data_IF_650633662497
#
_entry.id   IF_650633662497
#
_cell.length_a   1.000
_cell.length_b   1.000
_cell.length_c   1.000
_cell.angle_alpha   90.00
_cell.angle_beta   90.00
_cell.angle_gamma   90.00
#
_symmetry.space_group_name_H-M   'P 1'
#
loop_
_entity.id
_entity.type
_entity.pdbx_description
1 polymer ?
#
# COMPACT_ATOMS: atom_id res chain seq x y z
N UNK A 1 45.25 20.88 -3.86
CA UNK A 1 44.43 21.78 -3.93
C UNK A 1 43.29 20.82 -3.46
N UNK A 2 43.02 20.86 -2.29
CA UNK A 2 41.61 20.53 -1.77
C UNK A 2 40.59 21.64 -2.13
N UNK A 3 39.67 20.66 -2.86
CA UNK A 3 37.96 20.84 -3.05
C UNK A 3 37.13 20.34 -1.81
N UNK A 4 36.81 21.17 -0.37
CA UNK A 4 35.73 20.42 -0.03
C UNK A 4 34.36 20.85 -0.42
N UNK A 5 33.66 19.59 -0.34
CA UNK A 5 32.21 19.74 -0.76
C UNK A 5 31.45 19.54 0.38
N UNK A 6 30.86 21.34 0.31
CA UNK A 6 30.22 21.25 1.89
C UNK A 6 28.89 20.38 1.56
N UNK A 7 28.31 19.45 2.47
CA UNK A 7 27.26 18.66 2.69
C UNK A 7 26.36 20.31 3.03
N UNK A 8 25.38 20.30 2.00
CA UNK A 8 24.09 21.12 2.53
C UNK A 8 23.12 20.16 3.36
N UNK A 9 23.03 20.64 4.66
CA UNK A 9 22.19 19.92 5.68
C UNK A 9 21.16 20.79 5.18
N UNK A 10 20.17 19.96 4.31
CA UNK A 10 18.47 20.54 4.09
C UNK A 10 18.14 20.20 5.33
N UNK A 11 17.82 21.96 5.77
CA UNK A 11 16.70 21.95 6.92
C UNK A 11 15.12 21.11 6.92
N UNK A 12 15.41 20.36 7.60
CA UNK A 12 14.44 19.27 7.70
C UNK A 12 12.65 20.28 8.30
N UNK A 13 11.83 20.79 7.66
CA UNK A 13 10.76 21.43 7.77
C UNK A 13 10.00 20.39 8.32
N UNK A 14 9.59 20.03 9.51
CA UNK A 14 8.59 19.37 10.18
C UNK A 14 7.19 20.08 10.23
N UNK A 15 6.90 19.58 8.71
CA UNK A 15 5.54 20.11 8.42
C UNK A 15 4.64 18.81 9.04
N UNK A 16 4.25 19.94 10.07
CA UNK A 16 2.51 19.03 10.42
C UNK A 16 1.71 18.60 9.07
N UNK A 17 1.21 17.57 9.67
CA UNK A 17 0.41 17.38 8.31
C UNK A 17 -1.50 17.67 8.47
N UNK A 18 -1.29 18.24 7.58
CA UNK A 18 -2.46 19.66 7.33
C UNK A 18 -3.70 18.85 7.92
N UNK A 19 -4.44 17.57 7.60
CA UNK A 19 -5.01 16.64 7.76
C UNK A 19 -5.30 16.20 8.92
N UNK A 20 -4.07 16.34 9.93
CA UNK A 20 -4.09 15.73 11.52
C UNK A 20 -5.48 16.75 12.00
N UNK A 21 -5.17 18.00 12.13
CA UNK A 21 -5.81 18.81 12.64
C UNK A 21 -7.25 19.04 12.55
N UNK A 22 -7.47 19.03 11.25
CA UNK A 22 -8.33 19.15 10.68
C UNK A 22 -9.53 17.48 11.39
N UNK A 23 -8.71 16.46 10.83
CA UNK A 23 -9.33 15.27 11.54
C UNK A 23 -9.83 15.28 12.81
N UNK A 24 -8.74 15.96 13.67
CA UNK A 24 -9.33 16.72 15.24
C UNK A 24 -10.47 17.61 15.54
N UNK A 25 -10.50 18.20 14.44
CA UNK A 25 -12.27 19.37 14.63
C UNK A 25 -13.18 18.54 14.42
N UNK A 26 -12.67 17.32 13.08
CA UNK A 26 -13.89 16.87 12.93
C UNK A 26 -14.55 15.36 12.86
N UNK A 27 -13.20 15.49 14.07
CA UNK A 27 -13.12 13.98 15.19
C UNK A 27 -14.71 13.82 15.71
N UNK A 28 -15.75 14.08 15.95
CA UNK A 28 -16.81 14.12 16.50
C UNK A 28 -18.18 13.41 15.43
N UNK A 29 -17.90 13.90 14.08
CA UNK A 29 -18.71 13.95 13.00
C UNK A 29 -18.20 12.35 12.10
N UNK A 30 -17.01 11.74 12.36
CA UNK A 30 -15.91 11.01 11.59
C UNK A 30 -16.56 9.94 12.24
N UNK A 31 -16.83 9.75 13.82
CA UNK A 31 -16.91 8.84 14.68
C UNK A 31 -18.60 8.14 14.06
N UNK A 32 -19.73 9.45 13.62
CA UNK A 32 -20.90 9.13 13.84
C UNK A 32 -21.23 8.85 11.97
N UNK A 33 -20.46 9.11 11.31
CA UNK A 33 -20.88 9.10 9.72
C UNK A 33 -19.24 8.02 9.39
N UNK A 34 -19.75 6.94 9.19
CA UNK A 34 -18.98 6.21 8.20
C UNK A 34 -18.99 6.29 6.64
N UNK A 35 -19.63 6.98 5.83
CA UNK A 35 -19.68 8.09 4.74
C UNK A 35 -18.62 9.26 4.99
N UNK A 36 -18.99 9.97 5.79
CA UNK A 36 -18.07 10.65 5.61
C UNK A 36 -16.69 10.92 6.07
N UNK A 37 -16.66 9.38 6.93
CA UNK A 37 -14.98 9.17 7.23
C UNK A 37 -14.74 8.74 6.01
N UNK A 38 -14.92 7.31 5.49
CA UNK A 38 -14.40 7.25 4.05
C UNK A 38 -14.29 8.76 2.90
N UNK A 39 -14.69 9.10 2.83
CA UNK A 39 -14.88 10.49 2.06
C UNK A 39 -13.32 11.69 2.39
N UNK A 40 -13.84 11.77 4.21
CA UNK A 40 -12.46 12.27 4.44
C UNK A 40 -11.32 11.76 4.25
N UNK A 41 -11.00 10.52 4.62
CA UNK A 41 -10.12 9.50 4.25
C UNK A 41 -9.34 9.74 2.85
N UNK A 42 -10.37 9.83 1.94
CA UNK A 42 -9.90 9.14 0.18
C UNK A 42 -9.58 10.46 0.03
N UNK A 43 -10.09 12.02 0.44
CA UNK A 43 -9.38 13.43 0.35
C UNK A 43 -8.07 13.54 0.95
N UNK A 44 -8.00 13.24 2.16
CA UNK A 44 -6.69 13.83 2.91
C UNK A 44 -5.49 12.53 2.14
N UNK A 45 -5.93 11.20 1.95
CA UNK A 45 -4.64 9.92 1.35
C UNK A 45 -4.54 10.73 -0.19
N UNK A 46 -5.27 11.01 -1.14
CA UNK A 46 -5.18 11.95 -2.28
C UNK A 46 -4.33 13.00 -2.61
N UNK A 47 -4.51 14.02 -1.14
CA UNK A 47 -3.76 15.16 -1.12
C UNK A 47 -2.43 14.90 -0.34
N UNK A 48 -2.23 13.76 0.84
CA UNK A 48 -0.81 13.32 0.58
C UNK A 48 -0.09 12.86 -0.72
N UNK A 49 -0.84 11.72 -1.20
CA UNK A 49 -0.35 11.29 -2.73
C UNK A 49 0.48 12.27 -3.61
N UNK A 50 -0.48 14.03 -3.58
CA UNK A 50 -0.52 14.39 -4.76
C UNK A 50 1.03 15.63 -3.92
N UNK A 51 1.24 15.56 -2.79
CA UNK A 51 2.21 16.58 -1.85
C UNK A 51 3.62 15.66 -2.19
N UNK A 52 3.71 14.11 -1.82
CA UNK A 52 4.38 13.50 -1.38
C UNK A 52 5.06 12.18 -2.58
N UNK A 53 4.08 12.49 -3.50
CA UNK A 53 3.99 11.03 -4.36
C UNK A 53 5.32 10.67 -5.33
N UNK A 54 6.20 11.75 -5.68
CA UNK A 54 7.30 11.35 -6.37
C UNK A 54 8.25 10.94 -4.70
N UNK A 55 7.92 10.63 -3.76
CA UNK A 55 8.67 10.13 -2.93
C UNK A 55 8.90 8.85 -2.83
N UNK A 56 7.26 8.25 -3.15
CA UNK A 56 6.96 6.99 -3.47
C UNK A 56 7.42 6.57 -4.46
N UNK A 57 6.96 6.93 -5.71
CA UNK A 57 7.28 6.40 -7.02
C UNK A 57 8.57 5.87 -7.35
N UNK A 58 9.91 5.87 -7.11
CA UNK A 58 10.74 5.26 -7.06
C UNK A 58 10.53 3.68 -6.29
N UNK A 59 10.31 3.62 -5.15
CA UNK A 59 9.70 2.16 -4.71
C UNK A 59 9.06 1.35 -5.42
N UNK A 60 7.39 2.45 -5.71
CA UNK A 60 6.40 1.69 -6.80
C UNK A 60 7.34 1.00 -8.33
N UNK A 61 8.02 2.23 -8.79
CA UNK A 61 8.58 1.85 -9.89
C UNK A 61 9.51 0.26 -9.63
N UNK A 62 10.08 0.39 -8.55
CA UNK A 62 11.26 -0.74 -8.35
C UNK A 62 10.48 -2.05 -7.83
N UNK A 63 9.14 -1.96 -7.72
CA UNK A 63 8.32 -2.87 -6.85
C UNK A 63 7.52 -3.57 -8.16
N UNK A 64 6.65 -2.82 -9.06
CA UNK A 64 6.29 -3.15 -9.93
C UNK A 64 6.86 -3.70 -11.49
N UNK A 65 8.02 -3.88 -11.77
CA UNK A 65 8.79 -4.06 -12.46
C UNK A 65 9.54 -5.40 -11.99
N UNK A 66 8.70 -5.85 -11.18
CA UNK A 66 8.88 -7.21 -10.88
C UNK A 66 7.79 -8.32 -11.80
N UNK A 67 6.38 -7.58 -11.84
CA UNK A 67 5.92 -8.36 -12.53
C UNK A 67 6.27 -8.24 -14.07
N UNK A 68 7.20 -7.66 -14.56
CA UNK A 68 7.95 -7.34 -16.27
C UNK A 68 8.79 -9.05 -16.18
N UNK A 69 9.14 -9.86 -15.33
CA UNK A 69 9.86 -11.40 -15.01
C UNK A 69 8.56 -12.35 -15.04
N UNK A 70 7.26 -12.19 -14.75
CA UNK A 70 6.22 -12.79 -14.49
C UNK A 70 5.89 -13.42 -15.98
N UNK A 71 5.49 -14.94 -15.56
CA UNK A 71 5.21 -15.70 -16.49
C UNK A 71 3.68 -16.37 -16.13
N UNK A 72 2.46 -16.13 -16.74
CA UNK A 72 1.32 -16.53 -16.15
C UNK A 72 0.89 -17.81 -15.92
N UNK A 73 0.18 -18.29 -15.25
CA UNK A 73 -0.13 -19.73 -15.27
C UNK A 73 -1.01 -20.18 -16.48
N UNK A 74 -2.34 -19.05 -16.68
CA UNK A 74 -3.35 -19.63 -17.62
C UNK A 74 -2.64 -19.10 -18.95
N UNK A 75 -2.88 -20.23 -19.78
CA UNK A 75 -2.31 -20.31 -21.01
C UNK A 75 -2.62 -19.10 -22.22
N UNK A 76 -4.12 -18.55 -21.88
CA UNK A 76 -4.75 -17.10 -22.52
C UNK A 76 -3.82 -16.10 -21.86
N UNK A 77 -3.57 -15.80 -20.90
CA UNK A 77 -2.61 -14.75 -20.52
C UNK A 77 -1.00 -15.20 -20.61
N UNK A 78 -0.33 -16.10 -20.88
CA UNK A 78 0.27 -16.57 -21.24
C UNK A 78 0.81 -15.70 -22.71
N UNK A 79 -0.05 -16.33 -23.61
CA UNK A 79 -0.37 -16.15 -25.08
C UNK A 79 0.05 -15.04 -25.35
N UNK A 80 -1.14 -13.90 -24.29
CA UNK A 80 -1.09 -12.40 -24.91
C UNK A 80 0.41 -11.68 -23.86
N UNK A 81 1.22 -12.50 -23.68
CA UNK A 81 2.87 -11.74 -22.56
C UNK A 81 1.46 -10.67 -21.37
N UNK A 82 0.40 -11.47 -20.70
CA UNK A 82 -0.22 -10.52 -20.05
C UNK A 82 0.07 -11.24 -18.18
N UNK A 83 -0.42 -11.02 -16.84
CA UNK A 83 -0.07 -11.66 -16.35
C UNK A 83 -1.38 -11.10 -15.33
N UNK A 84 -1.85 -11.93 -14.84
CA UNK A 84 -3.32 -11.34 -13.45
C UNK A 84 -3.05 -11.23 -12.25
N UNK A 85 -3.32 -9.80 -11.46
CA UNK A 85 -3.12 -9.31 -10.86
C UNK A 85 -3.98 -9.07 -9.75
N UNK A 86 -4.44 -9.46 -8.45
CA UNK A 86 -4.73 -8.62 -7.79
C UNK A 86 -4.25 -7.26 -6.86
N UNK A 87 -4.91 -6.60 -6.27
CA UNK A 87 -4.41 -5.31 -5.96
C UNK A 87 -5.77 -5.23 -4.65
N UNK A 88 -5.04 -5.29 -3.91
CA UNK A 88 -5.50 -5.10 -2.41
C UNK A 88 -5.56 -3.87 -1.52
N UNK A 89 -6.04 -2.99 -1.54
CA UNK A 89 -6.11 -2.16 -0.92
C UNK A 89 -5.79 -0.95 -2.09
N UNK A 90 -6.47 -1.06 -3.39
CA UNK A 90 -6.12 -0.52 -3.98
C UNK A 90 -6.10 1.55 -4.30
N UNK A 91 -6.86 1.69 -3.31
CA UNK A 91 -7.26 3.10 -3.27
C UNK A 91 -7.51 3.81 -4.76
N UNK A 92 -7.73 4.89 -5.34
CA UNK A 92 -7.42 5.43 -6.52
C UNK A 92 -6.52 5.06 -7.72
N UNK A 93 -5.68 3.77 -7.03
CA UNK A 93 -4.85 3.26 -8.30
C UNK A 93 -3.92 4.17 -8.60
N UNK A 94 -3.21 4.63 -7.36
CA UNK A 94 -1.53 5.46 -7.58
C UNK A 94 -0.30 4.08 -8.03
N UNK A 95 -0.89 2.84 -8.27
CA UNK A 95 0.16 2.16 -9.01
C UNK A 95 0.29 1.63 -10.38
N UNK A 96 -0.94 2.06 -10.71
CA UNK A 96 -1.68 1.79 -12.19
C UNK A 96 -0.68 2.13 -13.29
N UNK A 97 -0.20 3.52 -13.01
CA UNK A 97 0.95 3.68 -14.14
C UNK A 97 2.63 3.28 -14.04
N UNK A 98 2.41 2.28 -13.25
CA UNK A 98 3.91 2.11 -13.23
C UNK A 98 3.91 0.30 -13.77
N UNK A 99 2.76 -0.15 -14.03
CA UNK A 99 2.05 -1.30 -14.65
C UNK A 99 2.37 -1.39 -16.19
N UNK A 100 3.73 -1.84 -16.46
CA UNK A 100 4.63 -1.40 -17.79
C UNK A 100 4.21 -2.68 -18.85
N UNK A 101 3.62 -3.75 -18.92
CA UNK A 101 2.74 -4.77 -19.12
C UNK A 101 1.29 -4.79 -19.32
N UNK A 102 0.62 -5.87 -20.32
CA UNK A 102 -0.56 -6.00 -19.95
C UNK A 102 -0.96 -7.35 -18.92
N UNK A 103 -2.15 -6.49 -18.32
CA UNK A 103 -2.17 -6.99 -16.63
C UNK A 103 -3.85 -7.20 -17.11
N UNK A 104 -4.34 -8.29 -16.75
CA UNK A 104 -5.28 -8.54 -15.98
C UNK A 104 -5.74 -8.32 -14.58
N UNK A 105 -6.17 -7.21 -14.08
CA UNK A 105 -6.36 -6.65 -13.11
C UNK A 105 -7.64 -6.91 -12.06
N UNK A 106 -7.60 -7.25 -11.07
CA UNK A 106 -8.74 -7.46 -10.02
C UNK A 106 -8.74 -6.20 -9.18
N UNK A 107 -9.42 -5.11 -8.82
CA UNK A 107 -9.05 -4.51 -7.43
C UNK A 107 -10.56 -4.61 -6.22
N UNK A 108 -9.02 -5.07 -4.83
CA UNK A 108 -10.12 -4.95 -3.64
C UNK A 108 -10.34 -3.61 -2.84
N UNK A 109 -10.79 -2.84 -3.07
CA UNK A 109 -11.20 -1.76 -2.04
C UNK A 109 -12.52 -1.54 -1.69
N UNK A 110 -12.32 -1.56 0.11
CA UNK A 110 -13.31 -1.09 0.37
C UNK A 110 -14.24 -0.03 0.47
N UNK A 111 -13.38 1.14 0.23
CA UNK A 111 -13.86 2.54 0.16
C UNK A 111 -14.43 2.82 -1.20
N UNK A 112 -15.30 3.22 -1.16
CA UNK A 112 -16.20 3.27 -2.63
C UNK A 112 -15.88 5.19 -3.42
N UNK A 113 -15.33 5.85 -2.01
CA UNK A 113 -14.85 7.07 -2.61
C UNK A 113 -13.95 7.64 -3.23
N UNK A 114 -12.82 6.17 -3.82
CA UNK A 114 -11.92 6.78 -4.56
C UNK A 114 -11.99 5.57 -5.69
N UNK A 115 -13.55 5.23 -6.35
CA UNK A 115 -14.03 4.78 -7.51
C UNK A 115 -13.43 5.52 -8.75
N UNK A 116 -14.15 6.96 -8.86
CA UNK A 116 -14.38 7.84 -9.47
C UNK A 116 -13.10 8.30 -9.90
N UNK A 117 -11.70 8.43 -8.99
CA UNK A 117 -10.63 8.64 -9.42
C UNK A 117 -9.90 7.15 -9.79
N UNK A 118 -9.89 6.28 -9.44
CA UNK A 118 -9.84 5.21 -9.50
C UNK A 118 -9.88 5.16 -11.14
N UNK A 119 -11.10 5.21 -11.68
CA UNK A 119 -11.59 4.94 -13.00
C UNK A 119 -10.78 5.64 -14.12
N UNK A 120 -10.25 7.01 -13.86
CA UNK A 120 -9.55 8.32 -14.55
C UNK A 120 -8.11 7.95 -14.75
N UNK A 121 -7.97 7.58 -13.02
CA UNK A 121 -6.38 6.38 -13.64
C UNK A 121 -6.17 5.69 -14.44
N UNK A 122 -7.52 4.13 -13.96
CA UNK A 122 -7.43 3.10 -15.33
C UNK A 122 -7.66 3.63 -16.45
N UNK A 123 -8.35 4.41 -16.64
CA UNK A 123 -8.25 4.93 -18.42
C UNK A 123 -7.15 5.55 -18.88
N UNK A 124 -6.04 6.30 -18.20
CA UNK A 124 -5.33 6.52 -18.25
C UNK A 124 -3.61 5.70 -18.82
N UNK A 125 -4.22 3.81 -18.08
CA UNK A 125 -3.18 3.27 -18.34
C UNK A 125 -3.88 2.11 -18.99
N UNK A 126 -3.83 2.02 -20.15
CA UNK A 126 -4.62 1.02 -21.08
C UNK A 126 -3.81 -0.13 -21.13
N UNK A 127 -2.77 -0.84 -20.61
CA UNK A 127 -1.76 -1.90 -20.50
C UNK A 127 -2.89 -2.79 -19.05
N UNK A 128 -3.61 -2.17 -18.25
CA UNK A 128 -4.20 -2.58 -17.63
C UNK A 128 -5.69 -2.52 -17.56
N UNK A 129 -6.28 -3.98 -17.66
CA UNK A 129 -7.72 -4.44 -17.76
C UNK A 129 -8.14 -4.74 -16.84
N UNK A 130 -9.25 -3.80 -16.26
CA UNK A 130 -9.94 -4.20 -14.87
C UNK A 130 -10.66 -5.38 -15.22
N UNK A 131 -11.00 -6.55 -15.08
CA UNK A 131 -11.77 -7.55 -15.01
C UNK A 131 -12.70 -7.67 -13.75
N UNK A 132 -12.16 -7.14 -12.83
CA UNK A 132 -13.13 -7.16 -11.52
C UNK A 132 -12.99 -6.32 -10.40
N UNK A 133 -14.09 -5.22 -9.64
CA UNK A 133 -13.84 -4.62 -8.87
C UNK A 133 -14.32 -5.29 -7.74
N UNK A 134 -13.77 -5.17 -6.47
CA UNK A 134 -14.80 -5.87 -5.27
C UNK A 134 -14.63 -4.74 -3.92
N UNK A 135 -15.88 -4.47 -3.57
CA UNK A 135 -15.85 -4.00 -2.74
C UNK A 135 -15.84 -4.61 -1.23
N UNK A 136 -14.59 -4.72 -0.60
CA UNK A 136 -14.44 -5.88 0.55
C UNK A 136 -12.63 -5.54 1.11
N UNK A 137 -12.95 -5.99 2.33
CA UNK A 137 -11.64 -5.79 3.23
C UNK A 137 -10.79 -7.30 2.50
N UNK A 138 -9.28 -7.43 2.88
CA UNK A 138 -8.27 -8.42 2.05
C UNK A 138 -8.25 -9.18 3.20
N UNK A 139 -8.86 -9.62 4.28
CA UNK A 139 -8.95 -10.72 5.69
C UNK A 139 -10.22 -11.71 4.61
N UNK A 140 -11.00 -11.40 3.46
CA UNK A 140 -12.08 -12.13 2.93
C UNK A 140 -12.25 -12.02 1.67
N UNK A 141 -11.54 -13.25 1.28
CA UNK A 141 -11.34 -13.96 -0.21
C UNK A 141 -11.97 -14.79 -0.57
N UNK A 142 -13.08 -15.43 0.14
CA UNK A 142 -13.86 -16.47 -0.31
C UNK A 142 -14.24 -16.52 -1.89
N UNK A 143 -14.42 -15.30 -2.10
CA UNK A 143 -14.92 -15.38 -3.19
C UNK A 143 -14.15 -15.58 -4.75
N UNK A 144 -12.57 -15.75 -4.30
CA UNK A 144 -11.45 -16.17 -4.72
C UNK A 144 -11.03 -17.17 -4.73
N UNK A 145 -10.94 -17.97 -5.89
CA UNK A 145 -10.07 -19.61 -6.17
C UNK A 145 -8.50 -19.44 -5.44
N UNK A 146 -8.38 -20.97 -4.73
CA UNK A 146 -6.98 -20.94 -4.49
C UNK A 146 -5.95 -20.96 -5.52
N UNK A 147 -5.20 -20.35 -5.52
CA UNK A 147 -3.78 -20.56 -6.57
C UNK A 147 -4.29 -19.15 -8.11
N UNK A 148 -4.76 -18.55 -7.35
CA UNK A 148 -6.00 -18.03 -9.11
C UNK A 148 -4.85 -17.19 -9.21
N UNK A 149 -4.29 -16.32 -8.83
CA UNK A 149 -3.50 -14.95 -9.08
C UNK A 149 -1.90 -15.14 -9.40
N UNK A 150 -1.27 -14.70 -10.67
CA UNK A 150 0.24 -14.55 -10.93
C UNK A 150 0.80 -13.91 -9.52
N UNK A 151 0.25 -12.69 -9.11
CA UNK A 151 0.42 -11.66 -7.77
C UNK A 151 -0.14 -11.33 -7.65
N UNK A 152 -0.25 -10.35 -5.55
CA UNK A 152 -0.88 -10.04 -5.30
C UNK A 152 -0.13 -8.66 -5.04
N UNK A 153 -0.63 -7.74 -4.95
CA UNK A 153 0.06 -5.82 -4.71
C UNK A 153 -0.98 -6.05 -3.54
N UNK A 154 0.28 -5.20 -2.67
CA UNK A 154 -0.58 -4.73 -1.70
C UNK A 154 0.55 -3.63 -0.86
N UNK A 155 -0.34 -2.21 -0.54
CA UNK A 155 0.56 -0.80 -0.24
C UNK A 155 0.23 -0.48 0.84
N UNK A 156 0.06 -0.22 1.72
CA UNK A 156 -0.26 0.62 2.82
C UNK A 156 -1.18 -0.11 2.82
N UNK A 157 -1.64 -1.50 3.18
CA UNK A 157 -2.99 -1.58 3.69
C UNK A 157 -2.35 -2.42 5.12
N UNK A 158 -1.16 -3.21 5.51
CA UNK A 158 -1.32 -3.74 6.42
C UNK A 158 -1.43 -2.96 7.37
N UNK A 159 -0.86 -1.64 7.34
CA UNK A 159 -1.20 -0.50 8.44
C UNK A 159 -2.66 -0.50 9.08
N UNK A 160 -3.52 -1.02 8.49
CA UNK A 160 -5.23 -0.35 8.51
C UNK A 160 -5.98 -1.88 8.93
N UNK A 161 -4.99 -3.06 8.32
CA UNK A 161 -6.01 -4.26 8.23
C UNK A 161 -6.40 -4.46 10.14
N UNK A 162 -7.79 -5.31 10.20
CA UNK A 162 -8.19 -5.91 11.39
C UNK A 162 -7.38 -6.55 12.07
N UNK A 163 -7.24 -7.97 10.75
CA UNK A 163 -6.13 -8.95 11.50
C UNK A 163 -5.43 -8.97 9.96
N UNK A 164 -4.16 -8.93 10.57
CA UNK A 164 -3.02 -9.01 9.66
C UNK A 164 -2.37 -10.17 9.13
N UNK A 165 -2.90 -11.30 10.04
CA UNK A 165 -2.73 -12.57 9.68
C UNK A 165 -3.23 -13.32 8.46
N UNK A 166 -5.17 -13.06 9.22
CA UNK A 166 -5.76 -13.65 8.27
C UNK A 166 -5.60 -13.09 6.67
N UNK A 167 -5.15 -11.69 6.41
CA UNK A 167 -4.85 -10.69 5.76
C UNK A 167 -3.70 -11.59 4.39
N UNK A 168 -2.32 -11.85 5.37
CA UNK A 168 -1.96 -12.41 4.54
C UNK A 168 -1.77 -13.98 4.36
N UNK A 169 -2.75 -14.97 5.00
CA UNK A 169 -2.83 -16.13 4.80
C UNK A 169 -3.55 -16.27 3.22
N UNK A 170 -4.55 -15.04 3.29
CA UNK A 170 -5.58 -14.90 1.93
C UNK A 170 -4.82 -14.62 0.91
N UNK A 171 -4.01 -13.44 1.01
CA UNK A 171 -2.92 -13.39 0.33
C UNK A 171 -2.30 -14.12 -0.22
N UNK A 172 -1.74 -15.20 0.62
CA UNK A 172 -0.48 -16.56 0.14
C UNK A 172 -2.17 -17.54 -0.69
N UNK A 173 -3.15 -17.79 -0.22
CA UNK A 173 -4.10 -18.70 -1.12
C UNK A 173 -4.01 -18.08 -2.19
N UNK A 174 -4.71 -16.92 -2.59
CA UNK A 174 -5.36 -16.79 -3.42
C UNK A 174 -3.86 -16.41 -4.74
N UNK A 175 -2.52 -16.76 -4.18
CA UNK A 175 -1.41 -17.00 -5.09
C UNK A 175 -1.26 -18.25 -5.49
N UNK A 176 -0.93 -18.42 -6.86
CA UNK A 176 -0.65 -19.87 -7.85
C UNK A 176 0.78 -20.48 -6.63
N UNK A 177 1.26 -21.28 -7.00
CA UNK A 177 2.96 -21.71 -6.60
C UNK A 177 4.18 -21.10 -7.15
N UNK A 178 4.47 -19.84 -6.60
CA UNK A 178 5.43 -19.42 -7.20
C UNK A 178 4.92 -18.23 -7.27
N UNK A 179 3.94 -17.58 -6.87
CA UNK A 179 3.24 -16.13 -7.01
C UNK A 179 3.84 -15.22 -6.39
N UNK A 180 3.65 -13.80 -6.66
CA UNK A 180 4.70 -13.15 -5.94
C UNK A 180 3.32 -12.06 -5.29
N UNK A 181 3.90 -11.93 -3.78
CA UNK A 181 3.47 -11.06 -2.83
C UNK A 181 4.22 -9.75 -3.41
N UNK A 182 3.69 -8.80 -3.60
CA UNK A 182 4.67 -7.27 -3.96
C UNK A 182 4.12 -6.52 -2.68
N UNK A 183 4.98 -6.18 -1.63
CA UNK A 183 4.23 -5.05 -0.92
C UNK A 183 5.35 -4.18 -0.40
N UNK A 184 4.58 -2.56 0.05
CA UNK A 184 4.86 -1.81 0.32
C UNK A 184 4.10 -0.75 1.97
N UNK A 185 4.72 -1.11 2.96
CA UNK A 185 4.04 -0.53 3.66
C UNK A 185 5.11 0.45 4.78
N UNK A 186 4.34 1.41 5.54
CA UNK A 186 5.06 2.11 6.58
C UNK A 186 5.07 0.79 7.63
N UNK A 187 6.04 1.14 8.32
CA UNK A 187 6.56 0.53 9.93
C UNK A 187 6.95 1.35 11.09
N UNK A 188 6.67 1.18 12.43
CA UNK A 188 6.96 1.94 13.45
C UNK A 188 8.22 2.00 13.50
N UNK A 189 8.83 2.59 14.41
CA UNK A 189 10.03 3.29 14.73
C UNK A 189 10.97 1.94 15.82
N UNK A 190 11.91 1.82 16.04
CA UNK A 190 12.13 0.95 16.89
C UNK A 190 11.71 1.25 18.67
N UNK A 191 11.07 -0.02 18.94
CA UNK A 191 10.93 0.44 20.24
C UNK A 191 11.68 0.48 20.97
N UNK A 192 11.25 1.75 22.18
CA UNK A 192 12.00 2.46 23.19
C UNK A 192 12.68 3.54 22.70
N UNK A 193 12.74 4.12 21.41
CA UNK A 193 12.72 5.00 20.93
C UNK A 193 11.37 6.99 21.25
N UNK A 194 12.59 7.74 20.78
CA UNK A 194 11.15 8.60 21.12
C UNK A 194 10.03 8.97 19.76
N UNK A 195 10.44 8.58 18.53
CA UNK A 195 9.76 8.73 17.52
C UNK A 195 8.83 7.27 17.60
N UNK A 196 8.70 6.09 18.29
CA UNK A 196 7.92 5.14 18.54
C UNK A 196 7.26 5.69 19.94
N UNK A 197 7.55 6.47 20.72
CA UNK A 197 6.35 6.94 21.54
C UNK A 197 5.30 8.15 21.32
N UNK A 198 6.25 8.66 20.40
CA UNK A 198 4.95 9.36 19.48
C UNK A 198 4.06 9.01 18.52
N UNK A 199 4.66 7.86 17.59
CA UNK A 199 3.40 6.77 16.94
C UNK A 199 2.07 6.36 18.03
N UNK A 200 3.29 6.01 19.04
CA UNK A 200 2.07 5.50 20.29
C UNK A 200 1.56 6.17 20.86
N UNK A 201 1.50 7.21 21.10
CA UNK A 201 0.49 8.06 21.26
C UNK A 201 -0.24 8.44 20.80
N UNK A 202 -0.06 9.32 19.02
CA UNK A 202 -1.06 9.25 18.13
C UNK A 202 -1.95 8.02 17.25
N UNK A 203 -1.37 7.42 17.75
CA UNK A 203 -1.69 5.66 17.00
C UNK A 203 -3.48 6.05 17.27
N UNK A 204 -4.40 5.73 18.58
CA UNK A 204 -5.33 6.30 18.46
C UNK A 204 -6.05 7.03 18.34
N UNK A 205 -5.95 8.57 17.73
CA UNK A 205 -5.68 9.35 16.69
C UNK A 205 -6.22 8.72 15.25
N UNK A 206 -5.04 8.53 14.72
CA UNK A 206 -4.55 7.95 13.71
C UNK A 206 -6.10 6.85 13.14
N UNK A 207 -6.08 5.52 14.10
CA UNK A 207 -6.69 4.83 13.56
C UNK A 207 -8.18 5.57 13.63
N UNK A 208 -8.73 6.35 14.04
CA UNK A 208 -10.26 7.32 14.08
C UNK A 208 -10.19 7.81 12.88
N UNK A 209 -9.19 8.43 12.21
CA UNK A 209 -9.02 9.62 11.03
C UNK A 209 -8.47 9.12 9.81
N UNK A 210 -7.75 7.93 9.95
CA UNK A 210 -7.26 7.54 9.11
C UNK A 210 -7.31 5.91 8.69
N UNK A 211 -8.77 5.35 8.83
CA UNK A 211 -9.21 4.17 8.46
C UNK A 211 -8.55 3.42 9.39
N UNK A 212 -8.51 3.14 10.43
CA UNK A 212 -7.76 2.42 10.91
C UNK A 212 -6.18 2.15 11.05
N UNK A 213 -5.93 2.98 10.48
CA UNK A 213 -4.18 3.01 10.37
C UNK A 213 -3.10 2.98 11.94
N UNK A 214 -2.51 1.90 12.53
CA UNK A 214 -1.61 1.78 13.01
C UNK A 214 -0.58 2.35 12.83
N UNK A 215 0.18 3.62 13.11
CA UNK A 215 1.99 4.13 13.09
C UNK A 215 2.69 3.44 13.30
N UNK A 216 2.49 2.68 14.74
CA UNK A 216 3.59 2.05 15.46
C UNK A 216 3.54 0.48 14.81
N UNK A 217 2.52 -0.06 13.70
CA UNK A 217 2.60 -1.44 13.45
C UNK A 217 4.08 -1.88 13.28
N UNK A 218 4.42 -3.36 13.68
CA UNK A 218 5.63 -3.63 13.01
C UNK A 218 5.19 -4.86 11.35
N UNK A 219 5.22 -4.31 10.91
CA UNK A 219 4.31 -5.06 9.52
C UNK A 219 5.65 -5.94 8.77
N UNK A 220 6.74 -5.66 9.13
CA UNK A 220 7.87 -6.33 8.48
C UNK A 220 8.19 -7.83 9.06
N UNK A 221 7.67 -7.87 10.80
CA UNK A 221 7.80 -8.89 11.19
C UNK A 221 6.61 -10.13 11.24
N UNK A 222 5.05 -9.33 10.83
CA UNK A 222 4.15 -9.94 10.42
C UNK A 222 4.38 -10.40 9.07
N UNK A 223 4.96 -10.55 8.17
CA UNK A 223 4.85 -10.40 6.94
C UNK A 223 6.08 -11.61 7.30
N UNK A 224 7.52 -11.39 7.66
CA UNK A 224 8.18 -12.70 7.99
C UNK A 224 7.72 -13.65 8.53
N UNK A 225 7.16 -13.65 9.88
CA UNK A 225 6.49 -14.49 9.98
C UNK A 225 5.04 -15.33 9.38
N UNK A 226 5.06 -14.93 8.05
CA UNK A 226 3.78 -15.85 7.51
C UNK A 226 4.01 -16.96 6.44
N UNK A 227 5.15 -17.35 6.51
CA UNK A 227 5.70 -18.95 6.13
C UNK A 227 5.26 -18.56 4.48
N UNK A 228 5.65 -17.63 3.48
CA UNK A 228 6.62 -17.69 1.97
C UNK A 228 7.47 -18.48 2.15
N UNK A 229 7.20 -18.76 0.66
CA UNK A 229 8.72 -19.84 0.78
C UNK A 229 9.79 -19.25 0.58
N UNK A 230 10.14 -17.49 0.13
CA UNK A 230 11.25 -16.81 -0.34
C UNK A 230 10.61 -15.50 0.46
N UNK A 231 11.05 -14.28 1.00
CA UNK A 231 11.40 -13.32 1.31
C UNK A 231 12.52 -12.42 0.72
N UNK A 232 12.57 -11.17 -0.25
CA UNK A 232 13.30 -10.13 -0.13
C UNK A 232 12.73 -9.10 0.06
N UNK A 233 12.99 -8.19 1.08
CA UNK A 233 12.07 -7.01 1.61
C UNK A 233 13.49 -5.73 2.30
N UNK A 234 13.04 -4.81 1.37
CA UNK A 234 14.00 -3.96 1.89
C UNK A 234 13.43 -2.52 2.87
N UNK A 235 14.58 -1.92 3.76
CA UNK A 235 14.26 -0.57 4.27
C UNK A 235 14.32 0.50 4.05
N UNK A 236 13.69 1.56 4.15
CA UNK A 236 13.92 2.88 3.65
C UNK A 236 13.51 4.18 4.81
N UNK A 237 13.80 4.93 4.29
CA UNK A 237 13.10 6.06 5.29
C UNK A 237 13.08 7.28 3.93
N UNK A 238 11.62 7.87 3.85
CA UNK A 238 11.83 8.25 3.15
C UNK A 238 11.36 10.23 3.39
N UNK A 239 11.57 11.04 2.64
CA UNK A 239 10.96 12.28 2.82
C UNK A 239 9.54 12.69 3.22
N UNK A 240 8.78 11.95 4.07
CA UNK A 240 7.37 12.57 4.44
C UNK A 240 7.63 12.44 5.56
N UNK A 241 6.16 12.94 6.46
CA UNK A 241 6.15 12.99 7.49
C UNK A 241 6.74 12.31 8.72
N UNK A 242 7.55 12.07 9.72
CA UNK A 242 8.41 11.23 10.54
C UNK A 242 7.50 10.18 10.63
N UNK A 243 5.83 10.38 11.30
CA UNK A 243 5.41 9.50 12.15
C UNK A 243 5.16 7.89 11.03
N UNK A 244 5.64 8.18 9.69
CA UNK A 244 5.18 7.22 8.60
C UNK A 244 6.17 7.19 7.87
N UNK A 245 7.62 7.83 7.71
CA UNK A 245 8.81 7.67 6.75
C UNK A 245 9.12 6.71 6.99
N UNK A 246 9.35 6.05 7.68
CA UNK A 246 9.77 4.64 8.13
C UNK A 246 9.59 3.39 7.01
N UNK A 247 9.79 2.95 5.96
CA UNK A 247 9.45 1.91 5.00
C UNK A 247 9.90 0.80 4.74
N UNK A 248 9.16 -0.21 4.36
CA UNK A 248 9.51 -1.40 3.74
C UNK A 248 8.74 -2.09 2.91
N UNK A 249 9.65 -2.45 1.83
CA UNK A 249 9.07 -2.88 0.75
C UNK A 249 10.01 -4.03 -0.09
N UNK A 250 9.31 -4.95 -0.30
CA UNK A 250 10.13 -6.50 -1.27
C UNK A 250 8.75 -6.94 -1.68
N UNK A 251 9.35 -8.67 -2.23
CA UNK A 251 8.54 -9.52 -2.58
C UNK A 251 8.76 -10.76 -1.77
N UNK A 252 7.15 -11.54 -1.85
CA UNK A 252 7.56 -13.13 -1.48
C UNK A 252 6.87 -13.58 -1.86
N UNK A 253 7.39 -14.99 -2.28
CA UNK A 253 6.93 -15.84 -3.08
C UNK A 253 6.34 -16.64 -1.90
N UNK A 254 5.06 -17.14 -3.03
CA UNK A 254 4.01 -18.27 -2.16
C UNK A 254 4.29 -19.89 -2.66
#
# INVERSE_FOLDING_TARGET
MNGKKGVQLAKQRQHLCPGGLVGLLLLPALLVSHHLHQAFFASIYRMGQWIWGNSFAEVRRTLLTQLDGLVSHSESLKARGAVRVLEVGAAFGPNLEFMCRPVEYWKMEPNTQFDAAFQNNLQANPKVQLERSICGYGENMDMIPDGFFDAVLMTYVLCSAQDCRKLLDECKRVLRKGGLLLFSEHVGHPKGSLARSFEDFFTPLAKNVACGCHLNRDSGDLIRSSGFASLEMHELNLDIPFVVSRQIYGVATA
#
